data_IF_650539038704
#
_entry.id   IF_650539038704
#
_cell.length_a   1.000
_cell.length_b   1.000
_cell.length_c   1.000
_cell.angle_alpha   90.00
_cell.angle_beta   90.00
_cell.angle_gamma   90.00
#
_symmetry.space_group_name_H-M   'P 1'
#
loop_
_entity.id
_entity.type
_entity.pdbx_description
1 polymer ?
#
# COMPACT_ATOMS: atom_id res chain seq x y z
N UNK A 1 59.08 2.32 -49.46
CA UNK A 1 57.42 2.20 -49.35
C UNK A 1 57.16 0.98 -48.77
N UNK A 2 57.15 1.17 -47.34
CA UNK A 2 55.84 1.96 -46.54
C UNK A 2 54.91 0.76 -46.64
N UNK A 3 54.02 0.16 -45.93
CA UNK A 3 53.13 -0.52 -45.81
C UNK A 3 53.07 -0.56 -43.74
N UNK A 4 52.28 0.60 -43.66
CA UNK A 4 51.09 1.14 -42.96
C UNK A 4 50.45 -0.30 -41.74
N UNK A 5 50.72 0.50 -40.42
CA UNK A 5 50.35 0.68 -39.19
C UNK A 5 48.71 0.33 -39.51
N UNK A 6 48.07 -0.58 -38.77
CA UNK A 6 46.77 -0.35 -38.07
C UNK A 6 46.62 -1.73 -36.63
N UNK A 7 47.09 -1.57 -35.94
CA UNK A 7 46.52 -2.39 -34.48
C UNK A 7 46.21 -1.10 -33.41
N UNK A 8 44.53 -1.55 -33.94
CA UNK A 8 43.62 -0.80 -33.04
C UNK A 8 43.60 -0.94 -32.19
N UNK A 9 43.95 -0.27 -31.05
CA UNK A 9 43.75 -0.72 -29.61
C UNK A 9 42.29 -0.27 -29.11
N UNK A 10 41.43 -1.37 -29.42
CA UNK A 10 40.49 -1.39 -28.46
C UNK A 10 40.34 -0.83 -27.22
N UNK A 11 40.23 0.73 -26.62
CA UNK A 11 40.13 1.17 -25.24
C UNK A 11 39.01 0.49 -25.00
N UNK A 12 38.67 -0.34 -24.15
CA UNK A 12 37.85 -1.01 -22.84
C UNK A 12 37.97 0.42 -22.25
N UNK A 13 36.58 1.54 -22.03
CA UNK A 13 36.01 2.52 -21.33
C UNK A 13 35.52 1.78 -20.44
N UNK A 14 35.82 1.34 -19.46
CA UNK A 14 35.35 0.82 -18.24
C UNK A 14 34.16 1.97 -17.62
N UNK A 15 32.60 2.11 -18.04
CA UNK A 15 31.71 2.72 -17.64
C UNK A 15 31.98 2.81 -16.27
N UNK A 16 32.33 3.87 -15.85
CA UNK A 16 31.87 3.97 -14.14
C UNK A 16 30.81 4.26 -13.43
N UNK A 17 30.82 2.77 -12.57
CA UNK A 17 29.87 2.37 -11.78
C UNK A 17 29.61 3.41 -10.42
N UNK A 18 29.95 4.39 -10.33
CA UNK A 18 30.07 5.15 -9.29
C UNK A 18 28.96 6.17 -8.87
N UNK A 19 28.03 6.62 -9.84
CA UNK A 19 26.91 7.40 -10.12
C UNK A 19 26.07 6.66 -9.06
N UNK A 20 25.76 5.28 -9.17
CA UNK A 20 24.70 4.41 -8.85
C UNK A 20 24.08 4.30 -7.42
N UNK A 21 25.42 4.56 -6.64
CA UNK A 21 24.78 4.49 -4.81
C UNK A 21 24.85 5.81 -4.76
N UNK A 22 25.44 7.28 -4.62
CA UNK A 22 25.16 8.81 -4.62
C UNK A 22 23.24 8.65 -4.62
N UNK A 23 23.30 8.11 -5.76
CA UNK A 23 21.48 8.90 -6.24
C UNK A 23 20.43 8.04 -5.28
N UNK A 24 21.09 6.71 -4.90
CA UNK A 24 20.27 5.85 -3.78
C UNK A 24 19.73 6.32 -2.39
N UNK A 25 20.97 7.25 -1.85
CA UNK A 25 20.81 7.72 -0.62
C UNK A 25 20.12 8.90 -0.63
N UNK A 26 20.42 9.76 -1.50
CA UNK A 26 20.07 11.06 -1.57
C UNK A 26 17.97 10.57 -1.61
N UNK A 27 17.77 9.77 -2.23
CA UNK A 27 15.97 9.52 -2.51
C UNK A 27 15.83 8.99 -0.92
N UNK A 28 16.56 8.27 -0.37
CA UNK A 28 16.89 8.05 1.02
C UNK A 28 16.30 8.86 2.17
N UNK A 29 17.29 9.99 1.80
CA UNK A 29 17.06 11.04 2.91
C UNK A 29 16.05 11.68 2.18
N UNK A 30 15.97 12.07 1.35
CA UNK A 30 14.43 13.00 1.11
C UNK A 30 13.24 12.14 1.67
N UNK A 31 13.33 10.69 1.31
CA UNK A 31 12.41 9.77 1.51
C UNK A 31 12.06 10.21 3.29
N UNK A 32 12.81 9.78 4.24
CA UNK A 32 13.23 10.18 5.66
C UNK A 32 12.58 11.28 5.67
N UNK A 33 12.74 12.62 5.11
CA UNK A 33 12.54 14.09 5.53
C UNK A 33 10.76 13.58 5.25
N UNK A 34 10.18 13.42 4.29
CA UNK A 34 8.93 13.25 3.96
C UNK A 34 8.35 12.68 5.12
N UNK A 35 8.69 11.30 5.78
CA UNK A 35 8.09 10.82 6.85
C UNK A 35 7.86 11.39 7.93
N UNK A 36 9.20 12.58 8.59
CA UNK A 36 9.38 13.23 9.65
C UNK A 36 8.07 14.26 9.17
N UNK A 37 8.02 14.81 8.20
CA UNK A 37 7.54 16.20 8.08
C UNK A 37 6.05 15.47 8.27
N UNK A 38 5.05 14.34 7.75
CA UNK A 38 4.17 13.67 7.72
C UNK A 38 4.21 13.21 9.41
N UNK A 39 4.62 12.92 10.34
CA UNK A 39 4.53 13.12 11.31
C UNK A 39 4.37 14.46 12.61
N UNK A 40 5.02 14.99 12.06
CA UNK A 40 5.04 16.74 12.62
C UNK A 40 3.49 16.68 11.86
N UNK A 41 2.90 16.89 10.60
CA UNK A 41 1.40 17.15 10.30
C UNK A 41 0.25 16.46 11.05
N UNK A 42 0.33 14.87 11.41
CA UNK A 42 -0.45 13.94 12.19
C UNK A 42 -0.57 15.25 13.16
N UNK A 43 0.43 15.52 14.09
CA UNK A 43 0.10 16.07 15.22
C UNK A 43 -0.38 17.72 15.36
N UNK A 44 -0.31 18.39 14.11
CA UNK A 44 -1.33 19.58 14.24
C UNK A 44 -2.52 19.67 13.40
N UNK A 45 -3.02 17.80 12.97
CA UNK A 45 -4.24 17.82 12.71
C UNK A 45 -5.54 18.13 13.33
N UNK A 46 -6.57 18.80 13.23
CA UNK A 46 -7.71 18.82 14.37
C UNK A 46 -8.14 17.25 14.66
N UNK A 47 -8.18 17.63 16.20
CA UNK A 47 -8.54 16.00 16.84
C UNK A 47 -9.34 15.76 16.21
N UNK A 48 -10.79 15.85 15.66
CA UNK A 48 -11.77 15.35 15.10
C UNK A 48 -11.58 14.60 13.92
N UNK A 49 -10.43 14.83 13.15
CA UNK A 49 -10.15 14.03 12.20
C UNK A 49 -9.23 12.36 12.87
N UNK A 50 -8.19 13.16 13.61
CA UNK A 50 -6.91 12.23 14.23
C UNK A 50 -7.70 11.32 15.34
N UNK A 51 -8.32 11.45 15.83
CA UNK A 51 -8.99 10.78 16.88
C UNK A 51 -9.07 9.30 17.11
N UNK A 52 -9.13 9.04 15.81
CA UNK A 52 -9.57 7.66 15.31
C UNK A 52 -8.11 6.86 15.33
N UNK A 53 -7.31 7.45 14.31
CA UNK A 53 -6.02 7.10 14.78
C UNK A 53 -5.09 7.20 15.48
N UNK A 54 -4.99 8.56 16.51
CA UNK A 54 -4.87 8.14 17.76
C UNK A 54 -4.89 6.98 19.19
N UNK A 55 -6.06 6.97 18.87
CA UNK A 55 -6.95 5.69 19.64
C UNK A 55 -6.53 4.65 19.39
N UNK A 56 -6.13 4.32 17.81
CA UNK A 56 -5.58 2.87 17.12
C UNK A 56 -4.30 3.04 18.01
N UNK A 57 -3.29 4.14 17.53
CA UNK A 57 -2.16 4.05 18.00
C UNK A 57 -2.00 3.64 19.64
N UNK A 58 -2.71 3.91 20.46
CA UNK A 58 -2.36 3.77 21.99
C UNK A 58 -3.03 2.40 21.74
N UNK A 59 -4.36 1.96 21.45
CA UNK A 59 -5.01 0.56 21.77
C UNK A 59 -4.35 -0.64 21.39
N UNK A 60 -3.58 -0.45 19.71
CA UNK A 60 -3.15 -1.26 18.83
C UNK A 60 -2.36 -0.86 17.83
N UNK A 61 -1.20 -0.47 18.25
CA UNK A 61 0.25 0.11 18.22
C UNK A 61 0.81 -1.01 16.94
N UNK A 62 0.76 -2.04 16.98
CA UNK A 62 1.32 -2.69 16.35
C UNK A 62 0.51 -3.14 14.90
N UNK A 63 -0.96 -3.19 15.28
CA UNK A 63 -2.00 -2.98 13.80
C UNK A 63 -1.15 -1.83 12.72
N UNK A 64 -1.16 -0.77 13.34
CA UNK A 64 -1.38 0.26 12.65
C UNK A 64 0.35 0.28 12.14
N UNK A 65 1.42 0.47 13.21
CA UNK A 65 2.90 0.04 12.19
C UNK A 65 2.87 -0.95 11.54
N UNK A 66 2.07 -2.47 11.25
CA UNK A 66 2.13 -3.68 10.31
C UNK A 66 1.50 -3.14 9.23
N UNK A 67 0.33 -2.06 9.24
CA UNK A 67 -0.92 -2.03 8.30
C UNK A 67 -0.60 -0.79 7.51
N UNK A 68 -0.67 0.35 8.42
CA UNK A 68 -0.37 1.74 7.38
C UNK A 68 1.24 1.78 7.33
N UNK A 69 2.09 1.69 6.74
CA UNK A 69 3.08 2.09 7.14
C UNK A 69 3.43 3.72 6.28
N UNK A 70 3.87 5.21 6.68
CA UNK A 70 4.01 6.55 6.23
C UNK A 70 3.93 6.52 4.68
N UNK A 71 5.18 5.29 4.03
CA UNK A 71 5.23 5.87 2.78
C UNK A 71 4.17 4.97 2.02
N UNK A 72 3.72 4.32 2.44
CA UNK A 72 2.23 4.15 1.08
C UNK A 72 1.07 5.37 1.33
N UNK A 73 1.27 6.00 2.40
CA UNK A 73 0.32 7.15 2.35
C UNK A 73 1.16 8.46 1.56
N UNK A 74 2.45 8.59 1.68
CA UNK A 74 3.21 9.54 0.86
C UNK A 74 3.42 9.34 -0.29
N UNK A 75 3.29 7.84 -1.11
CA UNK A 75 3.30 7.97 -2.60
C UNK A 75 1.86 8.22 -3.15
N UNK A 76 0.69 7.48 -2.23
CA UNK A 76 -0.53 8.03 -2.35
C UNK A 76 -0.88 9.15 -2.84
N UNK A 77 -0.09 10.52 -2.18
CA UNK A 77 -0.16 11.52 -2.33
C UNK A 77 0.75 12.44 -3.24
N UNK A 78 1.02 11.70 -3.97
CA UNK A 78 2.84 12.53 -4.59
C UNK A 78 3.48 12.59 -3.37
N UNK A 79 4.30 12.54 -2.42
CA UNK A 79 4.97 12.83 -1.17
C UNK A 79 4.51 13.94 -0.70
N UNK A 80 3.03 14.18 -1.01
CA UNK A 80 2.61 15.49 -0.18
C UNK A 80 2.59 15.45 1.37
N UNK A 81 3.25 15.68 2.66
CA UNK A 81 3.22 15.02 4.00
C UNK A 81 1.83 15.24 4.66
N UNK A 82 1.74 16.89 4.28
CA UNK A 82 0.02 17.28 5.21
C UNK A 82 -1.38 16.67 4.66
N UNK A 83 -1.45 15.71 3.16
CA UNK A 83 -2.44 15.41 2.43
C UNK A 83 -2.28 14.07 3.01
N UNK A 84 -1.00 13.17 2.75
CA UNK A 84 -0.65 12.23 3.28
C UNK A 84 -1.45 11.39 4.78
N UNK A 85 -0.42 12.54 5.64
CA UNK A 85 -0.82 12.69 7.67
C UNK A 85 -2.83 12.54 7.39
N UNK A 86 -3.03 13.58 6.52
CA UNK A 86 -4.69 13.96 6.29
C UNK A 86 -5.67 12.38 6.04
N UNK A 87 -4.94 11.70 5.08
CA UNK A 87 -5.50 10.78 4.35
C UNK A 87 -5.08 9.35 5.48
N UNK A 88 -4.14 9.45 6.43
CA UNK A 88 -3.61 7.97 7.03
C UNK A 88 -4.94 8.57 8.45
N UNK A 89 -5.20 9.61 9.09
CA UNK A 89 -5.89 9.61 9.76
C UNK A 89 -7.40 9.33 9.70
N UNK A 90 -7.80 9.58 8.26
CA UNK A 90 -9.16 9.54 7.76
C UNK A 90 -9.64 7.86 7.45
N UNK A 91 -8.02 7.07 7.12
CA UNK A 91 -8.43 5.81 6.80
C UNK A 91 -8.74 4.68 8.04
N UNK A 92 -7.96 5.26 8.97
CA UNK A 92 -8.76 4.96 10.50
C UNK A 92 -10.06 5.35 11.10
N UNK A 93 -10.75 6.49 10.98
CA UNK A 93 -11.93 6.85 10.55
C UNK A 93 -12.89 5.69 9.85
N UNK A 94 -12.78 5.74 8.49
CA UNK A 94 -13.53 4.95 7.43
C UNK A 94 -12.88 3.68 8.08
N UNK A 95 -11.87 2.89 8.49
CA UNK A 95 -11.53 1.23 9.30
C UNK A 95 -12.78 1.10 10.39
N UNK A 96 -12.68 2.23 11.14
CA UNK A 96 -13.61 2.16 12.16
C UNK A 96 -14.93 1.97 11.64
N UNK A 97 -15.48 2.86 10.93
CA UNK A 97 -17.13 3.31 10.70
C UNK A 97 -17.29 1.64 9.63
N UNK A 98 -16.25 1.18 8.93
CA UNK A 98 -16.54 0.15 7.91
C UNK A 98 -16.52 -1.32 8.78
N UNK A 99 -16.06 -1.31 9.92
CA UNK A 99 -15.59 -3.03 10.91
C UNK A 99 -16.39 -2.68 12.11
N UNK A 100 -16.65 -1.68 12.28
CA UNK A 100 -17.71 -1.41 13.76
C UNK A 100 -16.68 -2.03 14.89
N UNK A 101 -16.81 -2.87 15.89
CA UNK A 101 -16.04 -3.22 16.79
C UNK A 101 -15.11 -4.00 16.59
N UNK A 102 -14.58 -4.41 15.31
CA UNK A 102 -13.45 -5.36 15.04
C UNK A 102 -12.25 -4.23 13.99
N UNK A 103 -12.67 -2.95 14.07
CA UNK A 103 -11.52 -2.30 13.47
C UNK A 103 -10.56 -2.07 13.83
N UNK A 104 -10.03 -2.88 15.07
CA UNK A 104 -8.67 -2.81 15.69
C UNK A 104 -8.44 -4.41 15.18
N UNK A 105 -8.91 -5.01 14.99
CA UNK A 105 -8.38 -6.54 14.72
C UNK A 105 -7.45 -6.43 13.57
N UNK A 106 -6.21 -7.66 13.58
CA UNK A 106 -5.94 -7.38 11.46
C UNK A 106 -6.66 -7.73 10.16
N UNK A 107 -6.35 -7.39 9.27
CA UNK A 107 -7.09 -7.07 7.97
C UNK A 107 -6.44 -8.59 7.58
N UNK A 108 -6.93 -9.35 7.95
CA UNK A 108 -6.34 -10.93 7.67
C UNK A 108 -7.60 -11.84 7.10
N UNK A 109 -7.07 -12.77 6.29
CA UNK A 109 -8.60 -13.51 5.17
C UNK A 109 -8.27 -15.05 6.49
N UNK A 110 -8.45 -14.95 7.85
CA UNK A 110 -8.48 -15.77 8.42
C UNK A 110 -10.07 -16.14 9.74
N UNK A 111 -10.84 -15.18 9.22
CA UNK A 111 -12.03 -14.83 9.70
C UNK A 111 -12.22 -14.89 11.56
N UNK A 112 -10.60 -14.67 11.69
CA UNK A 112 -10.30 -14.25 13.30
C UNK A 112 -9.93 -12.89 13.41
N UNK A 113 -10.17 -12.24 12.20
CA UNK A 113 -9.46 -10.65 12.25
C UNK A 113 -10.74 -9.85 12.08
N UNK A 114 -10.04 -8.55 11.55
CA UNK A 114 -11.42 -7.82 10.79
C UNK A 114 -12.46 -8.06 10.04
N UNK A 115 -11.82 -9.23 9.33
CA UNK A 115 -12.84 -10.48 8.27
C UNK A 115 -13.63 -11.35 9.03
N UNK A 116 -14.90 -11.38 8.90
CA UNK A 116 -15.71 -12.60 9.13
C UNK A 116 -15.32 -13.74 7.88
N UNK A 117 -16.12 -15.06 8.30
CA UNK A 117 -16.22 -15.76 7.50
C UNK A 117 -17.32 -16.04 6.60
N UNK A 118 -18.31 -15.10 6.41
CA UNK A 118 -19.00 -14.82 5.29
C UNK A 118 -18.64 -13.43 4.02
N UNK A 119 -17.54 -12.52 4.80
CA UNK A 119 -16.84 -11.78 4.24
C UNK A 119 -16.11 -12.18 3.75
N UNK A 120 -14.97 -12.93 3.99
CA UNK A 120 -14.12 -13.96 3.39
C UNK A 120 -14.57 -15.27 2.10
N UNK A 121 -15.82 -15.92 2.38
CA UNK A 121 -16.85 -16.49 1.39
C UNK A 121 -17.08 -15.56 0.15
N UNK A 122 -17.30 -14.09 0.89
CA UNK A 122 -17.87 -13.42 -0.54
C UNK A 122 -16.46 -13.27 -1.52
N UNK A 123 -15.11 -12.85 -0.52
CA UNK A 123 -13.82 -12.46 -1.54
C UNK A 123 -13.80 -13.47 -2.62
N UNK A 124 -13.98 -14.80 -1.75
CA UNK A 124 -13.28 -16.50 -2.86
C UNK A 124 -14.29 -16.59 -3.55
N UNK A 125 -15.34 -15.45 -4.24
CA UNK A 125 -16.11 -15.89 -5.58
C UNK A 125 -15.47 -15.99 -6.52
N UNK A 126 -14.45 -14.74 -6.76
CA UNK A 126 -13.53 -14.31 -7.21
C UNK A 126 -15.01 -12.98 -8.05
N UNK A 127 -15.45 -12.40 -7.33
CA UNK A 127 -15.97 -11.44 -7.69
C UNK A 127 -15.18 -9.70 -7.77
N UNK A 128 -14.23 -10.48 -6.81
CA UNK A 128 -12.92 -9.32 -6.81
C UNK A 128 -11.54 -10.07 -7.36
N UNK A 129 -11.05 -9.82 -8.56
CA UNK A 129 -9.74 -10.61 -9.14
C UNK A 129 -8.48 -9.53 -9.18
N UNK A 130 -7.56 -9.57 -8.31
CA UNK A 130 -6.30 -8.91 -8.82
C UNK A 130 -5.90 -9.48 -9.82
N UNK A 131 -5.46 -9.18 -10.85
CA UNK A 131 -4.57 -9.85 -11.54
C UNK A 131 -3.48 -8.74 -11.74
N UNK A 132 -2.26 -9.39 -11.61
CA UNK A 132 -0.54 -8.98 -11.95
C UNK A 132 -0.61 -8.86 -13.42
N UNK A 133 -0.09 -7.35 -13.73
CA UNK A 133 0.20 -7.48 -15.31
C UNK A 133 1.88 -7.68 -15.33
N UNK A 134 1.96 -8.66 -15.45
CA UNK A 134 4.00 -9.17 -16.03
C UNK A 134 4.64 -8.56 -16.98
N UNK A 135 3.62 -7.87 -18.01
CA UNK A 135 4.44 -7.14 -19.21
C UNK A 135 3.95 -5.43 -19.11
N UNK A 136 3.82 -5.14 -18.13
CA UNK A 136 2.91 -3.36 -18.15
C UNK A 136 4.53 -3.07 -17.34
N UNK A 137 4.96 -1.83 -18.31
CA UNK A 137 6.31 -0.86 -17.52
C UNK A 137 6.16 -0.58 -16.30
N UNK A 138 4.67 -0.45 -15.96
CA UNK A 138 4.64 0.01 -14.04
C UNK A 138 3.76 -1.48 -13.56
N UNK A 139 4.41 -1.75 -12.65
CA UNK A 139 3.78 -2.89 -12.05
C UNK A 139 2.06 -2.41 -11.42
N UNK A 140 1.81 -2.05 -12.67
CA UNK A 140 0.21 -2.10 -12.22
C UNK A 140 -0.85 -2.92 -11.93
N UNK A 141 -1.54 -3.02 -10.95
CA UNK A 141 -2.51 -4.40 -10.43
C UNK A 141 -3.73 -4.01 -11.04
N UNK A 142 -4.29 -4.85 -12.35
CA UNK A 142 -5.63 -5.01 -12.56
C UNK A 142 -6.81 -5.68 -11.48
N UNK A 143 -7.59 -4.72 -10.86
CA UNK A 143 -8.27 -4.99 -10.37
C UNK A 143 -9.90 -5.63 -11.29
N UNK A 144 -10.19 -6.65 -11.24
CA UNK A 144 -11.39 -7.11 -12.13
C UNK A 144 -12.44 -7.39 -10.90
N UNK A 145 -13.69 -6.41 -11.48
CA UNK A 145 -14.72 -6.68 -10.78
C UNK A 145 -15.79 -7.41 -11.38
N UNK A 146 -16.17 -8.56 -10.94
CA UNK A 146 -17.37 -9.34 -11.57
C UNK A 146 -18.29 -9.60 -11.02
N UNK A 147 -19.62 -8.80 -11.21
CA UNK A 147 -20.69 -8.58 -9.87
C UNK A 147 -21.16 -10.08 -10.03
N UNK A 148 -21.33 -10.97 -11.32
CA UNK A 148 -22.40 -11.86 -11.73
C UNK A 148 -21.84 -13.04 -11.29
N UNK A 149 -20.32 -12.82 -10.55
CA UNK A 149 -20.26 -14.01 -9.49
C UNK A 149 -20.12 -13.37 -7.99
N UNK A 150 -20.75 -12.18 -7.63
CA UNK A 150 -20.47 -12.00 -6.78
C UNK A 150 -22.35 -12.25 -6.27
N UNK A 151 -23.17 -11.95 -6.83
CA UNK A 151 -24.78 -12.43 -6.70
C UNK A 151 -24.66 -13.73 -6.78
N UNK A 152 -24.61 -14.66 -7.08
CA UNK A 152 -24.84 -15.67 -7.37
C UNK A 152 -24.52 -16.94 -6.04
N UNK A 153 -23.01 -15.65 -5.53
CA UNK A 153 -22.49 -16.23 -4.38
C UNK A 153 -23.27 -15.92 -3.48
N UNK A 154 -23.88 -15.02 -2.84
CA UNK A 154 -24.93 -13.75 -2.06
C UNK A 154 -26.16 -14.63 -1.71
N UNK A 155 -26.66 -15.07 -2.62
CA UNK A 155 -28.06 -16.24 -2.78
C UNK A 155 -27.97 -17.24 -2.56
N UNK A 156 -26.64 -17.69 -2.56
CA UNK A 156 -25.96 -19.52 -2.40
C UNK A 156 -25.77 -19.26 -0.53
N UNK A 157 -25.46 -18.12 -0.30
CA UNK A 157 -25.00 -17.88 1.51
C UNK A 157 -26.55 -17.42 1.91
N UNK A 158 -27.13 -17.10 1.10
CA UNK A 158 -28.56 -16.85 2.08
C UNK A 158 -29.29 -18.45 1.82
N UNK A 159 -29.13 -19.12 0.82
CA UNK A 159 -29.89 -20.51 0.97
C UNK A 159 -29.33 -21.15 2.14
N UNK A 160 -27.94 -21.07 2.63
CA UNK A 160 -27.20 -22.04 3.41
C UNK A 160 -27.33 -21.47 4.92
N UNK A 161 -28.65 -20.48 5.14
CA UNK A 161 -28.84 -19.87 5.99
C UNK A 161 -27.54 -19.11 7.00
N UNK A 162 -26.72 -18.71 5.91
CA UNK A 162 -25.53 -17.93 6.13
C UNK A 162 -25.96 -16.19 5.86
N UNK A 163 -26.75 -15.46 6.53
CA UNK A 163 -26.97 -14.47 6.40
C UNK A 163 -26.22 -13.61 6.66
N UNK A 164 -25.97 -12.79 6.42
CA UNK A 164 -24.35 -11.85 7.49
C UNK A 164 -25.41 -10.76 9.05
#
# INVERSE_FOLDING_TARGET
MMASNNSGTIRIMKKQDDDDDDMKEEDEKDTRLRIEQMSRALETLDVSIKRDYETAMEIAPHIVTGETPFIHFLRTENYDPVKAARRLALYWKYRKDLFGERWLLPLVQTGRGALTLPEIAFLRTGAILMVRTEDAPKKDTLVILDFSRGTAALQRAKEAGLDP
#
